data_IF_506992988911
#
_entry.id   IF_506992988911
#
_cell.length_a   1.000
_cell.length_b   1.000
_cell.length_c   1.000
_cell.angle_alpha   90.00
_cell.angle_beta   90.00
_cell.angle_gamma   90.00
#
_symmetry.space_group_name_H-M   'P 1'
#
loop_
_entity.id
_entity.type
_entity.pdbx_description
1 polymer ?
#
# COMPACT_ATOMS: atom_id res chain seq x y z
N UNK A 1 27.90 8.93 25.88
CA UNK A 1 27.16 7.77 26.83
C UNK A 1 27.46 7.69 28.22
N UNK A 2 26.73 8.51 29.02
CA UNK A 2 26.29 9.07 30.11
C UNK A 2 25.66 8.08 30.80
N UNK A 3 26.35 7.40 31.61
CA UNK A 3 25.83 6.20 32.96
C UNK A 3 24.75 6.21 33.53
N UNK A 4 23.60 5.94 33.10
CA UNK A 4 22.55 5.92 34.21
C UNK A 4 22.62 5.02 35.11
N UNK A 5 22.50 5.66 36.68
CA UNK A 5 22.20 4.67 37.26
C UNK A 5 21.44 3.41 37.18
N UNK A 6 21.49 2.24 37.24
CA UNK A 6 21.13 0.92 37.29
C UNK A 6 19.21 1.14 38.44
N UNK A 7 19.28 2.08 39.17
CA UNK A 7 18.48 2.16 39.77
C UNK A 7 17.05 3.32 39.79
N UNK A 8 17.22 4.14 38.99
CA UNK A 8 16.34 4.80 38.52
C UNK A 8 14.56 4.05 38.12
N UNK A 9 13.53 4.21 38.70
CA UNK A 9 12.41 3.43 37.78
C UNK A 9 12.13 3.56 36.48
N UNK A 10 12.47 2.45 35.37
CA UNK A 10 12.73 3.09 33.98
C UNK A 10 11.10 3.62 33.31
N UNK A 11 10.67 4.22 33.87
CA UNK A 11 9.17 5.18 33.64
C UNK A 11 8.33 3.66 33.37
N UNK A 12 8.56 2.23 33.35
CA UNK A 12 7.85 1.48 32.96
C UNK A 12 6.42 1.59 34.45
N UNK A 13 5.14 1.62 33.99
CA UNK A 13 3.93 1.07 34.52
C UNK A 13 3.03 0.36 34.12
N UNK A 14 2.11 -0.77 34.47
CA UNK A 14 0.91 -1.66 34.49
C UNK A 14 0.09 -0.71 34.49
N UNK A 15 -0.64 -1.25 33.82
CA UNK A 15 -2.25 -0.72 33.78
C UNK A 15 -3.16 -1.51 32.99
N UNK A 16 -4.07 -1.58 34.18
CA UNK A 16 -5.27 -2.47 33.44
C UNK A 16 -5.88 -2.69 31.56
N UNK A 17 -5.71 -3.63 31.42
CA UNK A 17 -6.39 -3.04 29.56
C UNK A 17 -7.91 -2.10 30.15
N UNK A 18 -8.55 -2.37 30.50
CA UNK A 18 -9.63 -1.54 30.61
C UNK A 18 -9.21 0.47 31.03
N UNK A 19 -8.23 0.00 31.23
CA UNK A 19 -7.57 1.84 31.69
C UNK A 19 -7.28 2.42 30.93
N UNK A 20 -6.56 1.17 30.32
CA UNK A 20 -5.79 1.49 28.96
C UNK A 20 -6.90 2.24 27.82
N UNK A 21 -8.00 1.41 27.44
CA UNK A 21 -8.95 1.68 26.73
C UNK A 21 -10.01 3.26 27.23
N UNK A 22 -9.31 3.70 28.16
CA UNK A 22 -10.28 4.84 28.58
C UNK A 22 -9.27 6.30 29.02
N UNK A 23 -7.87 5.58 29.26
CA UNK A 23 -6.96 6.53 29.22
C UNK A 23 -6.22 7.22 28.33
N UNK A 24 -5.99 6.26 26.95
CA UNK A 24 -5.32 6.37 25.99
C UNK A 24 -6.38 6.73 24.74
N UNK A 25 -6.15 7.95 23.64
CA UNK A 25 -7.06 8.28 22.53
C UNK A 25 -6.64 7.12 21.35
N UNK A 26 -5.31 6.60 21.42
CA UNK A 26 -5.01 5.65 20.36
C UNK A 26 -3.70 5.22 20.45
N UNK A 27 -3.31 4.34 19.60
CA UNK A 27 -2.32 3.61 19.67
C UNK A 27 -1.63 2.77 18.44
N UNK A 28 -0.42 2.71 18.08
CA UNK A 28 0.36 2.33 17.22
C UNK A 28 0.83 0.44 17.11
N UNK A 29 0.48 0.26 16.08
CA UNK A 29 1.20 -1.13 16.07
C UNK A 29 2.45 -1.10 14.73
N UNK A 30 3.43 -2.14 14.85
CA UNK A 30 4.78 -1.93 14.36
C UNK A 30 4.57 -3.10 14.19
N UNK A 31 3.90 -3.89 12.94
CA UNK A 31 4.05 -5.49 12.21
C UNK A 31 5.55 -6.12 11.91
N UNK A 32 6.36 -6.54 12.67
CA UNK A 32 7.09 -7.37 12.08
C UNK A 32 7.13 -8.96 12.06
N UNK A 33 6.58 -8.78 10.60
CA UNK A 33 6.51 -10.10 9.60
C UNK A 33 8.19 -10.85 9.34
N UNK A 34 8.20 -12.22 9.53
CA UNK A 34 9.37 -13.13 9.43
C UNK A 34 8.73 -13.58 7.88
N UNK A 35 9.67 -13.65 6.77
CA UNK A 35 9.49 -14.22 5.36
C UNK A 35 8.06 -13.21 4.89
N UNK A 36 8.15 -12.25 4.75
CA UNK A 36 7.44 -11.47 4.00
C UNK A 36 8.45 -10.28 2.87
N UNK A 37 8.16 -10.20 2.03
CA UNK A 37 8.58 -9.51 1.08
C UNK A 37 8.24 -8.09 0.59
N UNK A 38 9.16 -6.88 1.39
CA UNK A 38 9.07 -5.66 1.09
C UNK A 38 9.18 -4.91 -0.15
N UNK A 39 8.31 -4.19 -0.92
CA UNK A 39 8.42 -3.88 -2.32
C UNK A 39 7.68 -2.10 -2.63
N UNK A 40 8.55 -1.10 -2.43
CA UNK A 40 7.78 0.06 -1.86
C UNK A 40 8.10 0.56 -3.92
N UNK A 41 6.84 1.08 -4.26
CA UNK A 41 6.88 1.67 -5.50
C UNK A 41 6.74 3.39 -5.51
N UNK A 42 7.65 3.64 -6.14
CA UNK A 42 7.14 5.49 -6.52
C UNK A 42 6.14 6.00 -7.53
N UNK A 43 5.22 6.39 -6.91
CA UNK A 43 4.30 7.59 -7.71
C UNK A 43 3.86 8.66 -7.24
N UNK A 44 3.30 9.44 -8.15
CA UNK A 44 2.68 10.53 -7.74
C UNK A 44 1.43 11.08 -8.22
N UNK A 45 0.67 11.89 -7.00
CA UNK A 45 -0.51 12.64 -7.63
C UNK A 45 -0.02 13.96 -8.52
N UNK A 46 -0.79 13.96 -9.76
CA UNK A 46 -0.90 14.82 -10.76
C UNK A 46 -2.54 15.31 -10.77
N UNK A 47 -2.97 16.35 -10.32
CA UNK A 47 -4.08 17.26 -10.03
C UNK A 47 -5.01 16.09 -9.47
N UNK A 48 -4.25 15.33 -8.10
CA UNK A 48 -5.51 14.31 -7.72
C UNK A 48 -5.30 12.94 -7.93
N UNK A 49 -4.76 12.77 -9.01
CA UNK A 49 -4.95 11.65 -9.97
C UNK A 49 -3.39 11.22 -9.78
N UNK A 50 -3.31 9.70 -8.97
CA UNK A 50 -2.34 8.95 -9.29
C UNK A 50 -1.51 8.29 -10.29
N UNK A 51 -0.48 8.74 -10.41
CA UNK A 51 0.40 8.49 -11.84
C UNK A 51 0.78 7.12 -11.94
N UNK A 52 0.81 5.86 -10.50
CA UNK A 52 0.44 4.46 -10.76
C UNK A 52 0.14 3.78 -9.85
N UNK A 53 -0.51 2.92 -10.15
CA UNK A 53 -1.79 2.34 -9.90
C UNK A 53 -1.03 0.40 -9.99
N UNK A 54 -1.59 -0.40 -9.44
CA UNK A 54 -0.95 -1.74 -9.12
C UNK A 54 -1.60 -2.46 -10.19
N UNK A 55 -1.82 -3.26 -10.85
CA UNK A 55 -2.55 -4.97 -11.97
C UNK A 55 -1.92 -5.77 -11.28
N UNK A 56 -2.75 -6.42 -10.68
CA UNK A 56 -2.43 -7.53 -9.95
C UNK A 56 -3.52 -8.84 -10.12
N UNK A 57 -2.24 -10.35 -10.65
CA UNK A 57 -2.91 -11.13 -10.81
C UNK A 57 -2.28 -12.47 -10.10
N UNK A 58 -3.28 -13.10 -9.68
CA UNK A 58 -2.25 -14.02 -8.69
C UNK A 58 -2.36 -15.73 -9.53
N UNK A 59 -1.72 -16.71 -9.07
CA UNK A 59 -1.94 -17.75 -9.52
C UNK A 59 -3.11 -19.03 -8.28
N UNK A 60 -2.18 -18.44 -7.23
CA UNK A 60 -2.48 -19.12 -5.71
C UNK A 60 -2.79 -17.59 -4.49
N UNK A 61 -3.62 -18.14 -4.18
CA UNK A 61 -3.74 -17.26 -3.07
C UNK A 61 -2.60 -16.68 -1.85
N UNK A 62 -2.49 -15.09 -1.99
CA UNK A 62 -1.36 -14.09 -1.65
C UNK A 62 -2.08 -13.46 -0.33
N UNK A 63 -1.16 -13.13 0.63
CA UNK A 63 -1.44 -12.41 1.72
C UNK A 63 -0.93 -10.95 1.65
N UNK A 64 -1.25 -9.77 1.49
CA UNK A 64 -0.50 -8.49 1.36
C UNK A 64 -0.70 -7.79 2.62
N UNK A 65 0.23 -6.92 2.95
CA UNK A 65 0.10 -5.37 3.45
C UNK A 65 0.41 -4.31 1.97
N UNK A 66 -0.80 -3.37 2.53
CA UNK A 66 -0.77 -2.76 1.10
C UNK A 66 -0.51 -1.24 2.14
N UNK A 67 0.57 -0.32 1.67
CA UNK A 67 0.54 0.48 2.76
C UNK A 67 0.79 2.47 1.46
N UNK A 68 0.24 3.34 1.12
CA UNK A 68 0.48 4.22 0.79
C UNK A 68 0.83 5.43 1.65
N UNK A 69 1.47 5.97 1.34
CA UNK A 69 2.88 6.54 2.63
C UNK A 69 3.04 7.64 1.34
N UNK A 70 2.56 9.58 2.12
CA UNK A 70 3.01 10.56 1.53
C UNK A 70 4.71 11.28 2.29
N UNK A 71 4.76 11.84 1.78
CA UNK A 71 6.32 12.76 2.69
C UNK A 71 5.66 13.29 4.10
N UNK A 72 6.97 13.20 4.57
CA UNK A 72 6.36 13.60 6.05
C UNK A 72 6.18 15.33 6.15
N UNK A 73 5.07 15.45 6.70
CA UNK A 73 5.12 17.15 7.00
C UNK A 73 6.33 17.71 7.32
N UNK A 74 7.35 17.43 8.02
CA UNK A 74 8.63 17.91 8.71
C UNK A 74 9.63 17.87 7.96
N UNK A 75 9.44 17.52 6.64
CA UNK A 75 10.92 17.40 5.52
C UNK A 75 9.86 18.17 4.28
N UNK A 76 9.02 19.36 4.68
CA UNK A 76 8.20 20.00 3.68
C UNK A 76 8.04 21.13 4.08
N UNK A 77 7.51 22.44 3.34
CA UNK A 77 6.49 23.62 3.52
C UNK A 77 5.01 23.18 3.82
N UNK A 78 4.42 21.91 3.91
CA UNK A 78 3.06 21.47 4.17
C UNK A 78 2.52 21.39 5.56
N UNK A 79 1.56 22.86 5.92
CA UNK A 79 1.13 22.19 7.13
C UNK A 79 0.55 21.31 7.37
N UNK A 80 -0.42 20.51 6.55
CA UNK A 80 -0.85 19.42 7.06
C UNK A 80 -0.71 18.10 5.80
N UNK A 81 -1.05 16.84 6.44
CA UNK A 81 -0.95 15.79 5.41
C UNK A 81 -2.12 16.08 4.52
N UNK A 82 -2.37 15.35 3.24
CA UNK A 82 -3.33 15.31 2.86
C UNK A 82 -4.13 13.82 2.81
N UNK A 83 -5.70 14.14 3.02
CA UNK A 83 -6.78 12.66 3.23
C UNK A 83 -6.31 11.71 2.18
N UNK A 84 -6.07 10.66 2.11
CA UNK A 84 -5.47 9.65 1.25
C UNK A 84 -5.98 8.43 2.30
N UNK A 85 -6.50 7.39 0.88
CA UNK A 85 -7.25 6.32 1.17
C UNK A 85 -6.29 4.84 -0.33
N UNK A 86 -6.68 3.99 0.30
CA UNK A 86 -6.28 2.85 -0.37
C UNK A 86 -7.41 2.51 -0.96
N UNK A 87 -7.79 2.07 -2.23
CA UNK A 87 -9.14 1.57 -3.03
C UNK A 87 -8.22 -0.14 -3.49
N UNK A 88 -9.15 -1.12 -3.34
CA UNK A 88 -8.49 -2.10 -3.80
C UNK A 88 -10.02 -2.81 -4.68
N UNK A 89 -10.22 -2.97 -5.99
CA UNK A 89 -10.87 -3.54 -7.05
C UNK A 89 -10.46 -4.94 -7.71
N UNK A 90 -11.61 -5.22 -8.25
CA UNK A 90 -11.36 -7.41 -8.43
C UNK A 90 -12.26 -7.13 -9.37
N UNK A 91 -12.20 -8.35 -10.54
CA UNK A 91 -12.96 -8.44 -11.45
C UNK A 91 -13.99 -8.84 -11.22
N UNK A 92 -15.24 -8.36 -12.09
CA UNK A 92 -16.35 -8.71 -12.01
C UNK A 92 -17.49 -8.97 -13.18
N UNK A 93 -16.93 -9.58 -13.92
CA UNK A 93 -17.96 -9.77 -15.10
C UNK A 93 -17.45 -8.99 -16.19
N UNK A 94 -18.21 -8.39 -16.59
CA UNK A 94 -18.02 -7.16 -17.56
C UNK A 94 -17.40 -5.49 -16.87
N UNK A 95 -17.49 -5.70 -15.65
CA UNK A 95 -16.82 -4.36 -14.82
C UNK A 95 -16.00 -4.98 -13.49
N UNK A 96 -15.22 -3.54 -13.14
CA UNK A 96 -14.45 -3.88 -12.24
C UNK A 96 -15.27 -3.55 -10.86
N UNK A 97 -15.04 -4.30 -9.82
CA UNK A 97 -15.71 -3.89 -8.94
C UNK A 97 -15.08 -3.44 -7.29
N UNK A 98 -15.41 -2.25 -6.63
CA UNK A 98 -14.32 -2.03 -5.45
C UNK A 98 -14.90 -2.71 -4.61
N UNK A 99 -14.28 -3.64 -3.67
CA UNK A 99 -14.15 -5.04 -2.88
C UNK A 99 -13.40 -4.53 -1.46
N UNK A 100 -12.58 -3.65 -1.41
CA UNK A 100 -11.93 -3.36 -0.08
C UNK A 100 -11.55 -1.91 -0.11
N UNK A 101 -11.56 -1.20 0.75
CA UNK A 101 -10.52 0.32 1.57
C UNK A 101 -9.94 0.08 2.33
N UNK A 102 -8.81 1.16 2.41
CA UNK A 102 -8.47 1.61 4.00
C UNK A 102 -9.03 2.02 5.21
N UNK A 103 -8.94 1.34 6.21
CA UNK A 103 -9.07 1.92 7.00
C UNK A 103 -8.72 2.04 8.37
N UNK A 104 -8.99 2.63 9.62
CA UNK A 104 -7.83 3.14 10.55
C UNK A 104 -8.15 1.35 11.24
N UNK A 105 -8.58 0.75 11.42
CA UNK A 105 -7.89 -0.86 11.73
C UNK A 105 -7.36 -1.50 10.09
N UNK A 106 -6.34 -1.79 9.83
CA UNK A 106 -5.42 -2.65 9.41
C UNK A 106 -6.23 -3.82 8.96
N UNK A 107 -6.31 -4.49 9.78
CA UNK A 107 -6.53 -6.29 9.96
C UNK A 107 -7.74 -6.18 9.58
N UNK A 108 -8.68 -5.05 9.61
CA UNK A 108 -10.42 -5.28 8.74
C UNK A 108 -10.39 -3.73 7.75
N UNK A 109 -10.47 -4.33 7.16
CA UNK A 109 -10.15 -3.15 5.85
C UNK A 109 -11.84 -3.12 5.76
N UNK A 110 -12.47 -1.65 5.59
CA UNK A 110 -13.38 -0.86 5.30
C UNK A 110 -14.32 -1.23 3.78
N UNK A 111 -15.36 -0.73 3.68
CA UNK A 111 -15.83 -0.68 2.14
C UNK A 111 -16.09 0.64 1.43
N UNK A 112 -16.13 1.80 2.59
CA UNK A 112 -16.55 2.87 2.88
C UNK A 112 -14.93 3.95 2.08
N UNK A 113 -15.34 4.76 1.55
CA UNK A 113 -14.57 6.08 0.61
C UNK A 113 -14.39 6.95 1.63
N UNK A 114 -13.35 6.38 2.93
CA UNK A 114 -12.98 7.83 4.25
C UNK A 114 -11.50 7.38 3.72
N UNK A 115 -11.31 9.33 3.70
CA UNK A 115 -10.02 9.51 3.42
C UNK A 115 -9.44 9.84 4.79
N UNK A 116 -8.17 9.55 5.16
CA UNK A 116 -7.50 9.93 6.39
C UNK A 116 -6.36 11.39 6.52
N UNK A 117 -6.47 11.65 6.96
CA UNK A 117 -5.21 13.02 7.18
C UNK A 117 -4.06 12.15 7.57
N UNK A 118 -3.04 11.08 7.53
CA UNK A 118 -1.95 10.71 7.92
C UNK A 118 -1.04 10.59 6.94
N UNK A 119 0.36 10.69 7.51
CA UNK A 119 1.26 10.18 6.58
C UNK A 119 1.33 8.88 6.07
N UNK A 120 0.65 8.00 6.68
CA UNK A 120 0.40 6.35 5.88
C UNK A 120 -1.21 5.90 6.32
N UNK A 121 -1.52 5.01 5.47
CA UNK A 121 -2.65 4.58 5.46
C UNK A 121 -2.33 2.89 4.63
N UNK A 122 -3.38 2.46 5.08
CA UNK A 122 -2.79 0.64 5.34
C UNK A 122 -3.86 -0.14 5.23
N UNK A 123 -3.93 -1.64 5.09
CA UNK A 123 -4.93 -2.53 4.80
C UNK A 123 -4.10 -3.54 4.72
N UNK A 124 -4.34 -5.00 4.83
CA UNK A 124 -4.03 -6.32 4.84
C UNK A 124 -5.58 -6.71 3.78
N UNK A 125 -4.77 -7.34 2.94
CA UNK A 125 -5.78 -8.03 1.73
C UNK A 125 -5.05 -9.39 1.40
N UNK A 126 -5.72 -10.46 0.90
CA UNK A 126 -5.53 -11.46 0.46
C UNK A 126 -6.43 -11.54 -0.75
N UNK A 127 -5.24 -11.72 -1.72
CA UNK A 127 -5.03 -11.87 -3.66
C UNK A 127 -5.83 -13.46 -3.33
N UNK A 128 -6.88 -13.81 -3.85
CA UNK A 128 -7.76 -14.84 -4.30
C UNK A 128 -7.40 -14.99 -6.05
N UNK A 129 -7.03 -15.72 -6.77
CA UNK A 129 -7.08 -16.70 -7.99
C UNK A 129 -8.16 -15.74 -9.19
N UNK A 130 -9.71 -16.31 -8.20
CA UNK A 130 -10.89 -15.86 -9.15
C UNK A 130 -11.01 -14.51 -9.22
N UNK A 131 -10.68 -13.78 -8.19
CA UNK A 131 -11.01 -12.21 -8.34
C UNK A 131 -9.83 -11.52 -9.17
N UNK A 132 -9.09 -12.60 -10.08
CA UNK A 132 -8.03 -11.86 -11.09
C UNK A 132 -9.19 -11.03 -12.34
N UNK A 133 -8.35 -9.71 -13.25
CA UNK A 133 -7.52 -8.86 -12.39
C UNK A 133 -7.91 -8.13 -11.22
N UNK A 134 -7.05 -8.07 -10.16
CA UNK A 134 -6.95 -6.30 -9.19
C UNK A 134 -6.82 -5.52 -9.63
N UNK A 135 -7.30 -4.46 -8.99
CA UNK A 135 -6.17 -3.20 -8.98
C UNK A 135 -6.40 -2.31 -7.50
N UNK A 136 -4.94 -2.01 -7.20
CA UNK A 136 -4.58 -1.43 -6.33
C UNK A 136 -4.46 0.12 -6.61
N UNK A 137 -5.30 1.53 -6.08
CA UNK A 137 -5.64 2.45 -7.12
C UNK A 137 -5.03 3.29 -5.32
N UNK A 138 -4.42 3.72 -5.28
CA UNK A 138 -3.80 5.51 -4.76
C UNK A 138 -4.76 6.32 -4.74
N UNK A 139 -5.32 6.97 -3.70
CA UNK A 139 -6.56 7.67 -3.64
C UNK A 139 -6.28 9.29 -2.74
N UNK A 140 -6.16 10.21 -2.78
CA UNK A 140 -6.56 11.39 -2.33
C UNK A 140 -7.79 12.19 -2.18
N UNK A 141 -7.92 12.74 -1.60
CA UNK A 141 -9.36 13.44 -1.37
C UNK A 141 -9.71 14.72 -2.67
N UNK A 142 -8.36 16.22 -2.18
CA UNK A 142 -8.65 17.02 -2.95
C UNK A 142 -7.99 16.86 -4.32
N UNK A 143 -8.34 17.29 -5.16
CA UNK A 143 -7.96 17.13 -6.75
C UNK A 143 -6.78 17.91 -7.56
N UNK A 144 -7.04 18.97 -6.25
CA UNK A 144 -5.57 20.37 -6.84
C UNK A 144 -4.31 19.80 -6.36
N UNK A 145 -4.32 18.56 -5.46
CA UNK A 145 -2.90 18.12 -5.24
C UNK A 145 -1.83 17.33 -5.91
N UNK A 146 -0.89 17.67 -6.44
CA UNK A 146 0.10 17.19 -7.19
C UNK A 146 1.25 17.34 -6.13
N UNK A 147 1.80 15.81 -5.85
CA UNK A 147 3.02 15.36 -4.67
C UNK A 147 3.20 14.22 -4.73
N UNK A 148 4.49 13.87 -4.21
CA UNK A 148 4.80 12.37 -4.43
C UNK A 148 3.85 11.31 -3.25
N UNK A 149 3.98 10.05 -3.95
CA UNK A 149 3.39 9.12 -2.78
C UNK A 149 4.49 7.69 -2.81
N UNK A 150 4.35 6.65 -1.57
CA UNK A 150 5.27 5.53 -2.63
C UNK A 150 4.09 4.31 -1.99
N UNK A 151 3.97 3.34 -2.56
CA UNK A 151 3.02 2.32 -2.63
C UNK A 151 3.93 1.25 -1.79
N UNK A 152 3.70 0.98 -0.97
CA UNK A 152 4.32 -0.36 -0.14
C UNK A 152 3.71 -1.31 -0.59
N UNK A 153 4.08 -2.35 -0.95
CA UNK A 153 3.42 -3.64 -1.03
C UNK A 153 3.99 -4.60 -0.39
N UNK A 154 4.06 -5.33 1.03
CA UNK A 154 4.59 -6.49 1.79
C UNK A 154 3.68 -7.51 1.24
N UNK A 155 4.47 -8.25 0.57
CA UNK A 155 4.02 -9.86 0.69
C UNK A 155 4.21 -11.26 1.00
N UNK A 156 3.68 -12.29 1.79
CA UNK A 156 4.03 -13.56 2.10
C UNK A 156 4.56 -14.56 0.93
N UNK A 157 4.85 -14.20 -0.40
CA UNK A 157 5.44 -14.52 -1.16
C UNK A 157 6.63 -13.50 -2.03
N UNK A 158 7.00 -13.91 -2.76
CA UNK A 158 8.22 -13.32 -3.73
C UNK A 158 7.26 -12.56 -5.12
N UNK A 159 7.24 -11.71 -5.61
CA UNK A 159 7.02 -11.09 -6.66
C UNK A 159 7.79 -11.61 -7.74
N UNK A 160 6.70 -12.20 -8.41
CA UNK A 160 7.53 -13.34 -9.78
C UNK A 160 6.79 -14.98 -9.26
N UNK A 161 6.53 -14.99 -8.07
CA UNK A 161 6.03 -16.34 -7.65
C UNK A 161 4.70 -17.01 -7.72
N UNK A 162 3.88 -16.98 -8.46
CA UNK A 162 2.69 -17.01 -9.06
C UNK A 162 1.87 -16.22 -8.57
N UNK A 163 2.45 -14.55 -8.73
CA UNK A 163 1.68 -13.13 -8.72
C UNK A 163 2.55 -12.56 -9.51
N UNK A 164 2.08 -11.56 -10.12
CA UNK A 164 2.48 -10.36 -11.16
C UNK A 164 1.89 -9.34 -11.15
N UNK A 165 2.55 -8.38 -10.59
CA UNK A 165 2.29 -6.75 -9.76
C UNK A 165 2.92 -6.07 -11.53
N UNK A 166 2.17 -5.62 -11.79
CA UNK A 166 2.07 -4.79 -13.33
C UNK A 166 1.52 -3.17 -12.76
N UNK A 167 2.56 -2.27 -13.45
CA UNK A 167 2.48 -0.57 -13.14
C UNK A 167 1.28 -0.35 -13.92
N UNK A 168 0.52 0.58 -14.08
CA UNK A 168 -0.81 1.01 -14.39
C UNK A 168 -0.92 2.39 -14.47
N UNK A 169 -1.08 3.20 -15.43
CA UNK A 169 -2.09 4.37 -15.18
C UNK A 169 -3.36 3.96 -15.86
N UNK A 170 -4.55 4.95 -14.60
CA UNK A 170 -5.76 4.69 -14.94
C UNK A 170 -6.04 5.69 -15.78
N UNK A 171 -6.80 6.19 -16.79
CA UNK A 171 -7.43 7.61 -17.18
C UNK A 171 -8.45 8.31 -15.82
N UNK A 172 -7.69 9.37 -16.24
CA UNK A 172 -8.67 10.18 -15.04
C UNK A 172 -9.66 10.28 -15.02
N UNK A 173 -11.07 10.18 -16.65
CA UNK A 173 -11.83 9.94 -16.95
C UNK A 173 -13.00 8.26 -16.03
N UNK A 174 -11.90 7.68 -15.83
CA UNK A 174 -12.30 6.59 -15.24
C UNK A 174 -12.96 6.81 -14.46
N UNK A 175 -14.36 5.95 -14.07
CA UNK A 175 -15.48 6.56 -13.05
C UNK A 175 -14.94 5.75 -11.52
N UNK A 176 -14.34 5.35 -11.46
CA UNK A 176 -13.33 5.11 -10.14
C UNK A 176 -13.20 6.23 -9.42
N UNK A 177 -12.72 7.02 -10.13
CA UNK A 177 -12.17 8.47 -9.56
C UNK A 177 -13.22 9.46 -9.56
N UNK A 178 -14.81 9.35 -9.82
CA UNK A 178 -15.89 9.52 -9.08
C UNK A 178 -16.54 9.00 -8.14
N UNK A 179 -15.89 8.08 -7.60
CA UNK A 179 -16.54 7.70 -6.37
C UNK A 179 -17.31 6.21 -6.61
N UNK A 180 -17.31 5.79 -7.88
CA UNK A 180 -18.29 4.89 -8.52
C UNK A 180 -17.49 3.50 -7.88
N UNK A 181 -18.83 2.31 -7.49
CA UNK A 181 -17.92 1.23 -6.82
C UNK A 181 -18.18 0.56 -8.18
N UNK A 182 -18.30 0.87 -8.96
CA UNK A 182 -18.11 -0.36 -10.28
C UNK A 182 -17.99 0.77 -11.47
N UNK A 183 -17.31 0.01 -11.90
CA UNK A 183 -16.20 0.91 -13.48
C UNK A 183 -15.93 -0.02 -14.25
N UNK A 184 -14.97 0.83 -15.62
CA UNK A 184 -14.87 -0.20 -16.46
C UNK A 184 -13.06 0.00 -16.48
N UNK A 185 -12.32 -0.83 -16.67
CA UNK A 185 -10.48 -0.29 -16.93
C UNK A 185 -10.39 -0.83 -18.29
N UNK A 186 -11.04 -1.34 -18.89
CA UNK A 186 -10.97 -1.57 -20.36
C UNK A 186 -10.89 -0.43 -21.13
N UNK A 187 -9.34 -0.25 -21.94
CA UNK A 187 -9.35 0.67 -22.95
C UNK A 187 -8.99 2.05 -21.98
N UNK A 188 -9.30 2.41 -20.63
CA UNK A 188 -8.64 3.43 -19.90
C UNK A 188 -7.64 3.21 -18.80
N UNK A 189 -6.47 1.65 -19.42
CA UNK A 189 -5.01 1.23 -18.81
C UNK A 189 -3.93 1.75 -19.20
N UNK A 190 -3.06 1.75 -19.10
CA UNK A 190 -1.93 1.85 -19.92
C UNK A 190 -0.66 1.48 -18.99
N UNK A 191 0.46 0.85 -19.51
CA UNK A 191 1.30 0.46 -18.67
C UNK A 191 2.16 1.65 -19.04
N UNK A 192 2.97 1.73 -16.85
CA UNK A 192 3.76 3.15 -17.01
C UNK A 192 5.26 2.21 -16.60
N UNK A 193 5.84 3.15 -16.73
CA UNK A 193 7.48 2.70 -16.19
C UNK A 193 7.49 3.73 -14.59
N UNK A 194 7.95 3.31 -13.94
CA UNK A 194 8.54 3.86 -12.84
C UNK A 194 9.36 3.20 -11.75
N UNK A 195 9.78 3.77 -10.84
CA UNK A 195 11.19 3.35 -9.50
C UNK A 195 10.54 2.62 -8.80
N UNK A 196 11.11 1.57 -8.06
CA UNK A 196 10.58 1.02 -7.49
C UNK A 196 11.64 -0.10 -6.68
N UNK A 197 11.94 0.17 -5.27
CA UNK A 197 12.36 -0.59 -4.13
C UNK A 197 12.37 -1.84 -4.50
N UNK A 198 13.31 -2.80 -3.51
CA UNK A 198 13.07 -3.67 -3.00
C UNK A 198 14.25 -4.22 -1.48
N UNK A 199 13.18 -4.28 -1.20
CA UNK A 199 13.59 -4.23 0.75
C UNK A 199 14.49 -5.78 0.32
N UNK A 200 15.83 -5.70 0.78
CA UNK A 200 16.42 -6.79 1.57
C UNK A 200 16.90 -5.99 2.61
N UNK A 201 17.85 -7.02 3.10
CA UNK A 201 18.54 -6.89 4.85
C UNK A 201 19.69 -6.03 4.91
N UNK A 202 20.25 -5.68 3.80
CA UNK A 202 21.53 -5.01 3.82
C UNK A 202 21.08 -4.24 3.21
N UNK A 203 20.90 -3.12 2.17
CA UNK A 203 20.63 -1.99 1.12
C UNK A 203 19.36 -2.41 0.23
N UNK A 204 18.55 -2.00 0.10
CA UNK A 204 17.05 -1.99 -0.81
C UNK A 204 17.72 -1.63 -2.22
N UNK A 205 17.40 -2.44 -3.29
CA UNK A 205 17.58 -2.87 -4.45
C UNK A 205 16.93 -1.47 -5.22
N UNK A 206 17.60 -0.77 -5.84
CA UNK A 206 16.69 0.30 -6.46
C UNK A 206 16.51 0.28 -8.27
N UNK A 207 15.12 -0.12 -8.55
CA UNK A 207 15.12 -1.00 -9.98
C UNK A 207 14.33 0.24 -10.86
N UNK A 208 14.18 0.42 -11.66
CA UNK A 208 12.91 1.08 -12.87
C UNK A 208 12.28 -0.42 -13.92
N UNK A 209 11.01 0.30 -13.87
CA UNK A 209 10.40 -0.76 -14.80
C UNK A 209 9.03 -0.64 -14.58
N UNK A 210 7.82 -1.30 -15.97
CA UNK A 210 6.75 -1.28 -15.71
C UNK A 210 6.40 -2.26 -14.96
N UNK A 211 6.88 -3.82 -14.28
CA UNK A 211 6.27 -4.62 -13.57
C UNK A 211 7.36 -4.80 -12.23
N UNK A 212 6.93 -5.38 -10.95
CA UNK A 212 7.74 -5.77 -10.15
C UNK A 212 8.58 -7.15 -10.73
N UNK A 213 9.62 -6.97 -10.70
CA UNK A 213 10.78 -8.32 -10.95
C UNK A 213 11.49 -8.63 -9.98
N UNK A 214 11.53 -9.33 -9.00
CA UNK A 214 12.15 -9.88 -7.96
C UNK A 214 13.26 -10.99 -8.28
N UNK A 215 14.66 -10.43 -8.82
CA UNK A 215 16.09 -11.31 -8.70
C UNK A 215 16.11 -12.59 -7.70
N UNK A 216 15.93 -12.27 -6.57
CA UNK A 216 16.21 -13.44 -5.91
C UNK A 216 15.30 -14.46 -6.13
N UNK A 217 14.19 -14.94 -6.99
CA UNK A 217 13.69 -15.89 -7.58
C UNK A 217 14.88 -16.67 -8.54
N UNK A 218 16.07 -15.86 -8.94
CA UNK A 218 16.65 -16.46 -9.70
C UNK A 218 18.14 -17.53 -8.90
N UNK A 219 17.89 -16.86 -7.80
CA UNK A 219 18.58 -17.73 -6.42
C UNK A 219 18.13 -19.07 -5.88
N UNK A 220 16.17 -18.70 -6.18
CA UNK A 220 16.12 -20.60 -5.97
C UNK A 220 15.42 -20.79 -7.44
N UNK A 221 16.05 -20.74 -8.50
CA UNK A 221 15.62 -21.55 -9.51
C UNK A 221 14.10 -21.27 -10.26
N UNK A 222 13.76 -20.75 -9.49
CA UNK A 222 11.79 -20.32 -10.06
C UNK A 222 11.69 -19.12 -10.90
N UNK A 223 12.69 -18.74 -11.79
CA UNK A 223 12.72 -17.65 -12.56
C UNK A 223 11.91 -18.25 -14.22
N UNK A 224 10.57 -17.87 -14.42
CA UNK A 224 10.16 -17.78 -15.50
C UNK A 224 10.31 -16.41 -16.24
N UNK A 225 11.05 -17.09 -17.46
CA UNK A 225 11.58 -16.00 -18.79
C UNK A 225 10.44 -15.06 -19.33
#
# INVERSE_FOLDING_TARGET
PDGMDATEPDNTFWMEWRDVLTTFVGGGVCHVKRNWYDYRIRGDFNDGYPTVCLGINVSDPVDAYIVLSQEDERDGDDLEYAAMLISVSRHGGKHEKMDRTSSLDVEMPGCELKFNFARDVAMRYTFEPEGNPYFVIPRVHDNSISKPYVLGLLMDTYAGNGIRVEFKGIDRECRVFQNMPTFSVKGMTRDVSTEYQIRNPRQPSECVGAELKDERLKEFGVYEN
#
